data_IF_865514993453
#
_entry.id   IF_865514993453
#
_cell.length_a   1.000
_cell.length_b   1.000
_cell.length_c   1.000
_cell.angle_alpha   90.00
_cell.angle_beta   90.00
_cell.angle_gamma   90.00
#
_symmetry.space_group_name_H-M   'P 1'
#
loop_
_entity.id
_entity.type
_entity.pdbx_description
1 polymer ?
#
# COMPACT_ATOMS: atom_id res chain seq x y z
N UNK A 1 4.50 -0.61 52.72
CA UNK A 1 3.95 -1.37 51.55
C UNK A 1 3.73 -0.07 50.52
N UNK A 2 4.98 0.13 49.85
CA UNK A 2 4.97 0.84 48.90
C UNK A 2 5.59 -0.20 47.00
N UNK A 3 4.53 -0.38 46.43
CA UNK A 3 5.50 -1.13 45.48
C UNK A 3 5.72 -0.14 44.56
N UNK A 4 7.25 -0.34 44.11
CA UNK A 4 7.67 0.13 43.46
C UNK A 4 7.49 -0.27 42.12
N UNK A 5 7.12 0.47 41.11
CA UNK A 5 6.94 -0.03 39.94
C UNK A 5 8.28 0.36 39.51
N UNK A 6 9.32 -0.34 38.63
CA UNK A 6 10.21 -0.59 38.30
C UNK A 6 10.23 0.19 36.88
N UNK A 7 10.34 1.41 36.37
CA UNK A 7 10.40 2.08 35.15
C UNK A 7 11.51 1.13 34.10
N UNK A 8 11.60 0.41 33.46
CA UNK A 8 12.14 -0.53 32.52
C UNK A 8 12.64 1.34 31.42
N UNK A 9 13.12 1.86 31.71
CA UNK A 9 13.74 3.03 30.60
C UNK A 9 15.10 1.42 30.13
N UNK A 10 14.48 1.24 28.81
CA UNK A 10 15.36 0.29 27.50
C UNK A 10 15.65 1.42 26.98
N UNK A 11 16.81 1.61 27.68
CA UNK A 11 17.61 2.63 26.46
C UNK A 11 17.79 2.17 25.50
N UNK A 12 16.89 2.69 24.29
CA UNK A 12 16.79 2.08 22.68
C UNK A 12 18.58 3.42 22.44
N UNK A 13 19.23 2.48 22.52
CA UNK A 13 20.69 2.93 21.79
C UNK A 13 20.51 2.99 20.42
N UNK A 14 19.78 4.43 19.58
CA UNK A 14 19.57 4.18 18.39
C UNK A 14 20.74 3.74 17.26
N UNK A 15 20.99 2.69 17.11
CA UNK A 15 21.53 2.11 16.37
C UNK A 15 21.39 3.10 14.23
N UNK A 16 21.55 4.19 14.30
CA UNK A 16 21.90 4.76 13.28
C UNK A 16 23.19 4.09 12.65
N UNK A 17 22.63 3.67 11.59
CA UNK A 17 24.17 2.84 11.08
C UNK A 17 25.02 4.02 10.31
N UNK A 18 25.85 4.40 11.27
CA UNK A 18 26.80 5.36 10.67
C UNK A 18 28.28 4.41 10.37
N UNK A 19 28.32 4.19 9.09
CA UNK A 19 29.43 4.18 8.50
C UNK A 19 29.71 3.48 7.11
N UNK A 20 29.92 4.34 6.26
CA UNK A 20 30.81 3.96 5.14
C UNK A 20 31.21 2.97 4.68
N UNK A 21 29.87 2.18 3.97
CA UNK A 21 29.81 1.33 2.83
C UNK A 21 28.73 1.28 1.98
N UNK A 22 28.96 2.35 1.34
CA UNK A 22 28.38 2.99 0.09
C UNK A 22 29.34 1.61 -1.04
N UNK A 23 28.62 0.55 -0.97
CA UNK A 23 28.75 -0.16 -2.22
C UNK A 23 27.22 -0.51 -2.63
N UNK A 24 27.11 0.24 -3.82
CA UNK A 24 26.03 0.27 -4.78
C UNK A 24 24.90 -1.31 -4.46
N UNK A 25 23.82 -0.78 -3.73
CA UNK A 25 22.54 -1.54 -4.04
C UNK A 25 21.72 -1.30 -5.26
N UNK A 26 22.81 -1.57 -6.25
CA UNK A 26 22.56 -1.46 -7.85
C UNK A 26 21.35 -2.44 -8.09
N UNK A 27 21.21 -3.43 -7.28
CA UNK A 27 20.13 -4.63 -7.79
C UNK A 27 18.70 -4.74 -7.56
N UNK A 28 18.42 -2.80 -7.27
CA UNK A 28 17.22 -3.06 -7.04
C UNK A 28 16.64 -2.06 -8.60
N UNK A 29 15.28 -2.95 -8.83
CA UNK A 29 14.61 -2.18 -10.57
C UNK A 29 13.29 -2.00 -9.81
N UNK A 30 12.75 -0.70 -10.39
CA UNK A 30 11.43 -0.49 -10.22
C UNK A 30 10.72 -0.94 -11.78
N UNK A 31 10.09 -1.68 -11.91
CA UNK A 31 8.93 -1.83 -13.38
C UNK A 31 7.97 -1.49 -13.14
N UNK A 32 7.36 -0.41 -13.85
CA UNK A 32 5.73 -0.27 -14.26
C UNK A 32 5.25 -1.55 -14.51
N UNK A 33 4.29 -1.83 -13.83
CA UNK A 33 3.56 -3.21 -13.82
C UNK A 33 2.65 -3.21 -15.22
N UNK A 34 2.03 -2.08 -15.83
CA UNK A 34 1.44 -2.25 -17.17
C UNK A 34 2.52 -2.30 -17.93
N UNK A 35 3.86 -1.62 -17.95
CA UNK A 35 4.47 -2.25 -18.99
C UNK A 35 5.35 -3.53 -18.91
N UNK A 36 5.55 -4.15 -18.35
CA UNK A 36 5.69 -5.27 -17.69
C UNK A 36 6.35 -6.05 -18.95
N UNK A 37 7.32 -6.00 -19.74
CA UNK A 37 7.78 -7.47 -20.44
C UNK A 37 7.44 -8.93 -20.20
N UNK A 38 7.53 -9.46 -21.38
CA UNK A 38 7.70 -11.12 -20.63
C UNK A 38 8.26 -11.70 -19.74
N UNK A 39 9.75 -11.03 -19.50
CA UNK A 39 10.56 -11.63 -18.81
C UNK A 39 10.10 -11.17 -17.53
N UNK A 40 9.58 -9.89 -17.16
CA UNK A 40 9.28 -9.50 -16.10
C UNK A 40 8.06 -10.28 -15.52
N UNK A 41 7.12 -10.54 -16.57
CA UNK A 41 5.54 -11.52 -16.18
C UNK A 41 6.09 -12.82 -15.60
N UNK A 42 7.07 -13.47 -16.40
CA UNK A 42 7.39 -14.66 -15.66
C UNK A 42 8.11 -15.09 -14.35
N UNK A 43 9.04 -14.14 -14.40
CA UNK A 43 9.57 -13.44 -12.68
C UNK A 43 8.67 -13.41 -11.99
N UNK A 44 7.41 -12.41 -12.20
CA UNK A 44 6.07 -12.08 -11.67
C UNK A 44 5.61 -13.45 -11.17
N UNK A 45 5.09 -14.06 -11.86
CA UNK A 45 4.42 -15.31 -12.14
C UNK A 45 5.02 -16.31 -11.11
N UNK A 46 6.45 -16.43 -11.44
CA UNK A 46 6.88 -17.57 -10.62
C UNK A 46 7.01 -17.62 -9.35
N UNK A 47 7.35 -16.04 -8.72
CA UNK A 47 7.01 -15.75 -7.82
C UNK A 47 5.66 -15.71 -6.41
N UNK A 48 4.58 -15.33 -7.55
CA UNK A 48 3.41 -15.40 -7.38
C UNK A 48 2.71 -17.04 -7.05
N UNK A 49 3.65 -18.03 -7.87
CA UNK A 49 3.29 -19.31 -7.67
C UNK A 49 3.86 -20.02 -6.60
N UNK A 50 5.27 -19.81 -6.27
CA UNK A 50 5.93 -20.04 -4.74
C UNK A 50 5.09 -19.22 -3.70
N UNK A 51 4.59 -18.52 -3.91
CA UNK A 51 3.90 -17.70 -2.97
C UNK A 51 2.55 -18.24 -2.73
N UNK A 52 1.82 -19.19 -3.20
CA UNK A 52 0.83 -19.67 -3.42
C UNK A 52 -0.29 -18.49 -4.03
N UNK A 53 0.08 -17.78 -4.73
CA UNK A 53 -0.78 -16.77 -5.18
C UNK A 53 -0.90 -15.66 -4.70
N UNK A 54 -0.27 -15.50 -3.75
CA UNK A 54 0.02 -14.22 -2.87
C UNK A 54 0.78 -13.25 -3.13
N UNK A 55 0.36 -11.63 -3.16
CA UNK A 55 1.31 -10.68 -3.21
C UNK A 55 1.27 -9.56 -2.40
N UNK A 56 2.37 -8.79 -2.36
CA UNK A 56 1.97 -7.53 -1.32
C UNK A 56 1.85 -6.44 -2.17
N UNK A 57 0.59 -5.78 -1.83
CA UNK A 57 0.26 -4.64 -2.57
C UNK A 57 0.75 -3.12 -1.42
N UNK A 58 1.43 -2.19 -1.43
CA UNK A 58 1.96 -1.17 -0.33
C UNK A 58 1.48 0.15 -1.31
N UNK A 59 0.44 0.79 -0.04
CA UNK A 59 -0.43 2.27 -0.58
C UNK A 59 0.71 2.94 0.22
N UNK A 60 0.77 4.21 -1.43
CA UNK A 60 1.49 5.45 -0.68
C UNK A 60 2.68 5.07 0.43
N UNK A 61 3.55 4.63 0.49
CA UNK A 61 4.26 4.71 1.47
C UNK A 61 4.85 5.32 2.63
N UNK A 62 5.12 6.36 1.79
CA UNK A 62 5.34 7.40 2.21
C UNK A 62 4.98 9.02 2.32
N UNK A 63 3.69 8.95 1.74
CA UNK A 63 2.43 9.86 1.95
C UNK A 63 2.14 10.74 3.02
N UNK A 64 2.88 10.47 4.25
CA UNK A 64 2.47 11.64 5.39
C UNK A 64 3.74 11.87 6.21
N UNK A 65 5.14 11.27 5.48
CA UNK A 65 6.74 11.41 6.01
C UNK A 65 6.79 13.02 5.73
N UNK A 66 6.15 13.62 4.47
CA UNK A 66 5.99 14.89 4.16
C UNK A 66 4.74 16.09 4.35
N UNK A 67 3.91 15.34 5.21
CA UNK A 67 3.01 15.83 5.58
C UNK A 67 2.81 16.28 7.09
N UNK A 68 3.57 15.30 7.68
CA UNK A 68 4.36 15.51 9.33
C UNK A 68 5.71 16.40 9.48
N UNK A 69 6.03 16.85 8.54
CA UNK A 69 7.11 17.78 8.67
C UNK A 69 7.39 18.50 9.49
N UNK A 70 6.37 18.53 10.89
CA UNK A 70 6.39 19.64 11.63
C UNK A 70 6.90 18.79 12.92
N UNK A 71 7.05 17.35 12.75
CA UNK A 71 7.37 16.63 14.20
C UNK A 71 7.40 15.11 13.39
N UNK A 72 8.77 15.31 13.03
CA UNK A 72 9.64 14.28 12.58
C UNK A 72 9.72 12.74 13.49
N UNK A 73 9.94 12.91 15.12
CA UNK A 73 9.73 12.15 15.79
C UNK A 73 8.68 11.63 16.99
N UNK A 74 7.48 12.20 16.42
CA UNK A 74 6.09 11.21 16.38
C UNK A 74 6.00 9.95 16.59
N UNK A 75 5.33 9.44 17.90
CA UNK A 75 5.86 8.08 18.31
C UNK A 75 5.14 7.22 17.20
N UNK A 76 3.88 7.09 16.58
CA UNK A 76 3.18 6.63 15.59
C UNK A 76 4.15 6.81 14.54
N UNK A 77 4.44 7.97 13.96
CA UNK A 77 5.79 7.60 12.79
C UNK A 77 6.43 6.76 12.84
N UNK A 78 7.54 7.11 13.47
CA UNK A 78 8.58 5.90 14.14
C UNK A 78 8.07 4.68 14.30
N UNK A 79 7.00 4.06 14.93
CA UNK A 79 6.63 3.26 15.34
C UNK A 79 6.53 2.41 13.48
N UNK A 80 5.55 3.29 12.48
CA UNK A 80 5.19 2.84 11.32
C UNK A 80 5.91 2.66 10.73
N UNK A 81 7.35 3.58 10.94
CA UNK A 81 8.90 2.77 9.87
C UNK A 81 9.60 1.95 10.37
N UNK A 82 9.45 1.79 11.44
CA UNK A 82 10.34 0.38 12.20
C UNK A 82 9.12 -0.75 11.66
N UNK A 83 8.11 -0.77 11.62
CA UNK A 83 7.53 -2.03 11.43
C UNK A 83 7.30 -2.32 9.71
N UNK A 84 7.04 -0.68 8.61
CA UNK A 84 7.53 -0.80 7.36
C UNK A 84 8.38 -1.64 6.75
N UNK A 85 9.80 -1.05 7.60
CA UNK A 85 11.40 -1.39 6.90
C UNK A 85 11.72 -2.81 7.50
N UNK A 86 10.99 -3.34 8.87
CA UNK A 86 11.33 -4.79 9.23
C UNK A 86 10.34 -5.65 8.02
N UNK A 87 9.47 -4.85 8.09
CA UNK A 87 8.76 -6.04 6.76
C UNK A 87 9.04 -5.72 5.72
N UNK A 88 9.70 -5.14 4.90
CA UNK A 88 10.36 -4.79 3.48
C UNK A 88 11.51 -5.15 3.60
N UNK A 89 12.64 -5.27 4.45
CA UNK A 89 13.66 -6.15 4.88
C UNK A 89 13.42 -7.86 4.96
N UNK A 90 12.59 -7.68 5.69
CA UNK A 90 12.22 -9.83 5.87
C UNK A 90 11.33 -9.94 4.45
N UNK A 91 11.06 -8.92 3.69
CA UNK A 91 10.25 -9.63 2.65
C UNK A 91 11.22 -10.30 1.94
N UNK A 92 11.35 -11.82 2.09
CA UNK A 92 11.90 -12.71 1.40
C UNK A 92 11.43 -13.01 -0.06
N UNK A 93 12.70 -12.87 -1.09
CA UNK A 93 12.57 -12.97 -2.64
C UNK A 93 11.10 -14.07 -3.51
N UNK A 94 10.50 -14.57 -1.92
CA UNK A 94 9.36 -15.27 -2.48
C UNK A 94 8.35 -14.60 -2.90
N UNK A 95 7.91 -13.75 -2.30
CA UNK A 95 6.66 -12.34 -2.76
C UNK A 95 6.96 -11.44 -3.79
N UNK A 96 6.22 -11.18 -4.71
CA UNK A 96 6.17 -9.97 -5.06
C UNK A 96 5.51 -8.77 -4.33
N UNK A 97 6.35 -7.43 -4.78
CA UNK A 97 5.98 -6.13 -3.98
C UNK A 97 5.58 -5.27 -4.89
N UNK A 98 4.06 -5.04 -4.65
CA UNK A 98 3.29 -4.19 -5.65
C UNK A 98 3.37 -2.99 -4.97
N UNK A 99 3.99 -1.63 -5.51
CA UNK A 99 3.89 -0.85 -4.77
C UNK A 99 3.21 0.46 -5.58
N UNK A 100 1.72 0.82 -5.19
CA UNK A 100 1.06 2.40 -5.41
C UNK A 100 1.28 3.49 -5.10
N UNK A 101 2.27 4.19 -6.13
CA UNK A 101 2.60 5.23 -5.60
C UNK A 101 2.46 6.61 -6.44
N UNK A 102 1.88 7.71 -5.82
CA UNK A 102 1.27 8.96 -6.65
C UNK A 102 2.21 9.62 -7.58
N UNK A 103 1.66 9.71 -9.18
CA UNK A 103 2.69 10.11 -10.18
C UNK A 103 1.78 10.23 -11.04
N UNK A 104 0.83 11.53 -10.89
CA UNK A 104 0.62 12.99 -11.63
C UNK A 104 1.35 13.79 -12.47
N UNK A 105 1.33 14.01 -13.45
CA UNK A 105 2.35 14.42 -14.24
C UNK A 105 3.00 15.83 -13.06
N UNK A 106 4.02 15.85 -13.33
CA UNK A 106 4.98 17.17 -12.23
C UNK A 106 5.37 16.10 -10.90
N UNK A 107 5.20 15.31 -10.58
CA UNK A 107 5.78 13.88 -9.29
C UNK A 107 6.48 12.73 -9.74
N UNK A 108 6.77 13.09 -10.90
CA UNK A 108 8.02 12.08 -11.14
C UNK A 108 8.80 11.58 -10.43
N UNK A 109 9.19 12.90 -9.56
CA UNK A 109 10.61 12.84 -8.58
C UNK A 109 10.03 11.56 -7.68
N UNK A 110 8.70 11.52 -6.96
CA UNK A 110 8.39 10.33 -5.93
C UNK A 110 8.65 8.81 -6.47
N UNK A 111 8.75 8.99 -7.61
CA UNK A 111 9.17 6.94 -7.85
C UNK A 111 10.81 7.31 -7.38
N UNK A 112 11.33 7.62 -7.74
CA UNK A 112 13.00 8.05 -7.41
C UNK A 112 12.97 7.88 -5.69
N UNK A 113 12.29 8.67 -4.90
CA UNK A 113 12.29 8.78 -3.52
C UNK A 113 11.83 7.72 -2.95
N UNK A 114 10.86 6.86 -3.62
CA UNK A 114 10.63 5.50 -3.30
C UNK A 114 11.75 4.43 -3.31
N UNK A 115 12.03 4.35 -4.68
CA UNK A 115 13.44 3.67 -4.84
C UNK A 115 14.11 4.02 -4.12
N UNK A 116 15.08 5.27 -3.47
CA UNK A 116 15.98 5.59 -2.12
C UNK A 116 15.40 4.81 -1.33
N UNK A 117 14.44 4.72 -0.74
CA UNK A 117 13.80 4.08 0.43
C UNK A 117 13.86 2.42 0.29
N UNK A 118 13.53 1.47 -0.36
CA UNK A 118 13.43 0.09 -1.21
C UNK A 118 14.81 -0.04 -0.87
N UNK A 119 15.53 0.47 -2.06
CA UNK A 119 17.31 0.51 -2.14
C UNK A 119 17.98 0.11 -0.91
N UNK A 120 17.65 0.38 0.09
CA UNK A 120 17.81 0.40 1.49
C UNK A 120 17.86 -0.45 2.49
N UNK A 121 16.44 -0.92 1.69
CA UNK A 121 15.66 -1.69 2.46
C UNK A 121 15.62 -3.52 1.70
N UNK A 122 15.77 -3.32 0.52
CA UNK A 122 15.31 -4.80 -0.34
C UNK A 122 16.29 -4.48 -1.58
N UNK A 123 16.29 -6.04 -2.14
CA UNK A 123 17.03 -6.35 -3.96
C UNK A 123 15.69 -6.69 -4.59
N UNK A 124 16.05 -6.49 -5.81
CA UNK A 124 15.56 -7.72 -7.01
C UNK A 124 14.10 -6.13 -7.43
N UNK A 125 13.23 -7.05 -7.99
CA UNK A 125 12.07 -6.07 -8.32
C UNK A 125 10.65 -5.60 -7.96
N UNK A 126 10.84 -4.34 -7.68
CA UNK A 126 9.63 -3.47 -7.46
C UNK A 126 8.55 -3.45 -8.67
N UNK A 127 7.47 -3.93 -8.22
CA UNK A 127 6.30 -3.57 -9.55
C UNK A 127 5.85 -2.39 -9.26
N UNK A 128 5.40 -1.05 -9.96
CA UNK A 128 4.79 -0.15 -9.58
C UNK A 128 3.63 0.41 -10.16
N UNK A 129 2.80 0.96 -9.90
CA UNK A 129 1.24 0.82 -10.15
C UNK A 129 1.09 2.67 -9.38
N UNK A 130 1.41 3.61 -11.15
CA UNK A 130 1.11 4.82 -10.55
C UNK A 130 0.03 4.81 -10.13
N UNK A 131 -0.60 6.03 -9.46
CA UNK A 131 -1.76 6.80 -9.01
C UNK A 131 -2.32 8.25 -9.22
N UNK A 132 -3.13 8.56 -8.81
CA UNK A 132 -3.90 9.70 -9.56
C UNK A 132 -3.41 10.58 -7.77
N UNK A 133 -3.06 11.62 -8.01
CA UNK A 133 -3.41 12.29 -6.48
C UNK A 133 -3.83 12.26 -5.34
N UNK A 134 -3.40 11.92 -3.98
CA UNK A 134 -4.06 11.59 -2.65
C UNK A 134 -5.41 10.71 -3.50
N UNK A 135 -5.41 9.81 -3.96
CA UNK A 135 -6.02 8.46 -4.26
C UNK A 135 -5.51 7.40 -4.28
N UNK A 136 -5.73 6.01 -4.33
CA UNK A 136 -5.38 4.86 -4.70
C UNK A 136 -5.96 4.66 -5.95
N UNK A 137 -6.16 5.39 -6.71
CA UNK A 137 -6.75 5.08 -8.29
C UNK A 137 -5.52 5.43 -9.24
N UNK A 138 -5.32 3.54 -9.74
CA UNK A 138 -4.24 3.63 -10.78
C UNK A 138 -4.42 4.44 -11.62
N UNK A 139 -3.38 5.30 -12.39
CA UNK A 139 -3.27 6.45 -13.48
C UNK A 139 -2.12 5.13 -14.81
N UNK A 140 -3.71 4.50 -15.31
CA UNK A 140 -2.83 4.02 -16.44
C UNK A 140 -3.58 4.43 -17.45
N UNK A 141 -4.83 4.72 -17.62
CA UNK A 141 -5.54 4.69 -19.01
C UNK A 141 -6.30 6.22 -18.42
N UNK A 142 -6.76 6.73 -19.48
CA UNK A 142 -7.46 8.31 -19.24
C UNK A 142 -6.24 9.47 -18.72
N UNK A 143 -5.46 9.44 -18.98
CA UNK A 143 -4.37 10.61 -17.83
C UNK A 143 -4.58 11.85 -17.75
N UNK A 144 -5.52 12.15 -18.62
CA UNK A 144 -5.91 13.76 -18.17
C UNK A 144 -7.02 13.88 -17.54
N UNK A 145 -7.59 13.02 -16.92
CA UNK A 145 -8.47 12.97 -15.85
C UNK A 145 -7.30 12.91 -14.03
N UNK A 146 -6.93 14.44 -14.09
CA UNK A 146 -5.59 14.54 -13.26
C UNK A 146 -5.93 13.88 -11.83
N UNK A 147 -7.54 13.83 -11.14
CA UNK A 147 -7.59 13.92 -9.90
C UNK A 147 -8.66 12.50 -9.73
N UNK A 148 -8.95 12.00 -10.86
CA UNK A 148 -9.73 10.29 -11.17
C UNK A 148 -11.12 11.20 -10.81
N UNK A 149 -11.78 12.45 -11.31
CA UNK A 149 -13.32 12.86 -10.89
C UNK A 149 -14.08 12.09 -11.68
N UNK A 150 -14.22 10.77 -12.39
CA UNK A 150 -14.87 10.24 -13.22
C UNK A 150 -15.10 9.14 -12.89
N UNK A 151 -16.18 7.92 -12.00
CA UNK A 151 -16.60 6.80 -11.32
C UNK A 151 -15.85 6.06 -13.16
N UNK A 152 -16.18 6.38 -14.33
CA UNK A 152 -15.40 5.45 -15.46
C UNK A 152 -13.88 5.62 -15.34
N UNK A 153 -13.04 6.51 -15.04
CA UNK A 153 -11.53 6.56 -15.18
C UNK A 153 -11.53 5.36 -13.91
N UNK A 154 -11.86 5.57 -12.91
CA UNK A 154 -11.50 4.57 -11.31
C UNK A 154 -11.90 3.09 -11.89
N UNK A 155 -12.98 3.37 -12.53
CA UNK A 155 -13.39 1.64 -13.16
C UNK A 155 -12.32 0.98 -13.94
N UNK A 156 -12.15 1.67 -14.81
CA UNK A 156 -11.12 0.76 -16.03
C UNK A 156 -9.71 1.01 -15.73
N UNK A 157 -9.71 2.05 -14.65
CA UNK A 157 -8.00 2.02 -14.20
C UNK A 157 -7.91 0.64 -12.86
N UNK A 158 -8.81 0.38 -12.50
CA UNK A 158 -8.68 -0.85 -11.87
C UNK A 158 -9.09 -2.30 -11.94
N UNK A 159 -10.05 -2.21 -13.58
CA UNK A 159 -9.89 -3.32 -14.26
C UNK A 159 -8.97 -3.71 -15.17
N UNK A 160 -7.76 -2.49 -15.21
CA UNK A 160 -6.61 -2.95 -15.72
C UNK A 160 -5.52 -3.56 -15.09
N UNK A 161 -5.69 -3.04 -13.74
CA UNK A 161 -4.70 -3.93 -12.41
C UNK A 161 -5.31 -4.95 -12.20
N UNK A 162 -6.27 -4.96 -12.59
CA UNK A 162 -6.92 -6.31 -11.69
C UNK A 162 -7.11 -7.37 -12.72
N UNK A 163 -7.43 -7.12 -14.00
CA UNK A 163 -7.24 -8.25 -15.04
C UNK A 163 -5.55 -8.12 -15.27
N UNK A 164 -3.90 -8.01 -14.91
CA UNK A 164 -3.40 -8.09 -14.87
C UNK A 164 -3.14 -8.92 -13.60
N UNK A 165 -3.53 -8.99 -12.76
CA UNK A 165 -3.03 -9.76 -11.24
C UNK A 165 -3.55 -11.03 -11.73
N UNK A 166 -4.87 -10.90 -12.25
CA UNK A 166 -5.85 -12.38 -12.86
C UNK A 166 -5.12 -13.21 -13.44
N UNK A 167 -4.12 -12.20 -14.77
CA UNK A 167 -3.36 -12.98 -15.75
C UNK A 167 -2.11 -13.82 -15.16
N UNK A 168 -1.19 -12.97 -13.80
CA UNK A 168 -0.63 -13.12 -13.61
C UNK A 168 -1.07 -14.49 -12.37
N UNK A 169 -1.77 -15.01 -12.21
CA UNK A 169 -2.04 -15.84 -11.13
C UNK A 169 -2.50 -15.57 -9.62
N UNK A 170 -2.82 -14.21 -9.75
CA UNK A 170 -2.78 -14.09 -8.25
C UNK A 170 -4.24 -14.23 -7.73
N UNK A 171 -4.11 -14.94 -5.95
CA UNK A 171 -5.28 -14.90 -5.81
C UNK A 171 -5.59 -14.34 -4.47
N UNK A 172 -4.56 -13.94 -3.59
CA UNK A 172 -4.48 -13.12 -2.21
C UNK A 172 -3.69 -11.97 -2.35
N UNK A 173 -4.14 -10.70 -1.46
CA UNK A 173 -3.13 -9.71 -1.75
C UNK A 173 -3.47 -9.41 0.15
N UNK A 174 -2.01 -9.06 0.21
CA UNK A 174 -1.53 -8.68 1.31
C UNK A 174 -1.50 -6.92 1.52
N UNK A 175 -2.41 -6.31 1.88
CA UNK A 175 -2.69 -4.50 1.54
C UNK A 175 -1.84 -4.07 2.62
N UNK A 176 -0.88 -2.98 2.36
CA UNK A 176 -0.16 -2.40 3.38
C UNK A 176 0.06 -1.09 3.22
N UNK A 177 0.00 -0.45 4.37
CA UNK A 177 0.19 1.47 3.98
C UNK A 177 0.26 1.75 5.67
N UNK A 178 0.03 3.21 5.98
CA UNK A 178 -0.10 3.50 7.33
C UNK A 178 -1.60 4.16 7.21
N UNK A 179 -2.27 4.17 6.30
CA UNK A 179 -3.70 5.41 6.60
C UNK A 179 -5.14 3.86 6.57
N UNK A 180 -5.40 3.55 7.12
CA UNK A 180 -6.64 2.95 7.41
C UNK A 180 -7.51 3.27 8.52
N UNK A 181 -8.50 4.58 8.09
CA UNK A 181 -9.39 4.89 8.87
C UNK A 181 -10.65 5.04 7.98
N UNK A 182 -11.38 4.84 9.52
CA UNK A 182 -13.18 4.57 8.65
C UNK A 182 -13.66 5.98 9.33
N UNK A 183 -14.62 6.38 8.07
CA UNK A 183 -15.11 7.75 8.00
C UNK A 183 -16.72 7.79 7.78
N UNK A 184 -17.59 7.89 8.55
CA UNK A 184 -18.66 7.95 8.59
C UNK A 184 -19.02 8.85 7.43
N UNK A 185 -19.60 8.51 6.47
CA UNK A 185 -20.19 9.09 5.15
C UNK A 185 -21.75 9.24 4.89
N UNK A 186 -22.09 10.53 4.30
CA UNK A 186 -23.29 10.24 3.90
C UNK A 186 -23.88 9.85 2.20
N UNK A 187 -24.92 8.64 2.26
CA UNK A 187 -24.94 8.35 0.98
C UNK A 187 -25.14 8.33 -0.31
N UNK A 188 -25.33 10.12 -0.42
CA UNK A 188 -25.57 11.01 -1.64
C UNK A 188 -24.28 11.60 -1.86
N UNK A 189 -23.31 11.55 -1.16
CA UNK A 189 -21.60 11.27 -1.85
C UNK A 189 -20.69 10.62 -1.38
N UNK A 190 -21.18 9.25 -1.61
CA UNK A 190 -20.48 8.05 -1.95
C UNK A 190 -19.59 8.47 -3.43
N UNK A 191 -18.05 7.60 -3.16
CA UNK A 191 -16.98 7.84 -3.92
C UNK A 191 -17.65 6.06 -4.55
N UNK A 192 -16.80 5.49 -5.87
CA UNK A 192 -17.38 4.27 -6.60
C UNK A 192 -17.03 3.32 -5.31
N UNK A 193 -15.98 3.23 -4.89
CA UNK A 193 -15.21 2.66 -3.91
C UNK A 193 -16.29 2.78 -2.58
N UNK A 194 -16.73 3.43 -2.77
CA UNK A 194 -17.80 3.24 -1.22
C UNK A 194 -19.55 2.90 -1.55
N UNK A 195 -19.51 3.01 -2.88
CA UNK A 195 -20.98 2.28 -3.19
C UNK A 195 -20.09 0.71 -3.63
N UNK A 196 -19.40 0.11 -3.38
CA UNK A 196 -19.14 -0.92 -3.86
C UNK A 196 -18.61 -1.69 -2.26
N UNK A 197 -18.29 -1.26 -1.67
CA UNK A 197 -18.60 -1.53 -0.07
C UNK A 197 -19.59 -1.78 0.52
N UNK A 198 -20.09 -0.45 0.08
CA UNK A 198 -21.60 -0.70 0.72
C UNK A 198 -22.48 -1.96 0.45
N UNK A 199 -22.81 -2.31 -0.93
CA UNK A 199 -23.22 -3.14 -1.68
C UNK A 199 -22.82 -4.72 -0.89
N UNK A 200 -21.72 -4.74 -0.82
CA UNK A 200 -20.55 -5.88 -0.46
C UNK A 200 -21.21 -6.23 0.67
N UNK A 201 -20.93 -5.57 1.50
CA UNK A 201 -21.33 -5.41 3.38
C UNK A 201 -22.77 -5.28 3.59
N UNK A 202 -23.81 -5.16 2.57
CA UNK A 202 -25.17 -4.68 2.56
C UNK A 202 -25.76 -4.25 3.49
N UNK A 203 -24.83 -2.92 3.40
CA UNK A 203 -25.53 -2.13 4.11
C UNK A 203 -26.29 -1.36 4.38
N UNK A 204 -26.91 -0.80 5.57
CA UNK A 204 -28.22 0.56 5.20
C UNK A 204 -27.81 1.86 4.97
N UNK A 205 -28.08 1.81 3.94
CA UNK A 205 -27.21 3.41 3.66
C UNK A 205 -28.48 4.33 3.84
N UNK A 206 -29.86 4.17 4.96
CA UNK A 206 -30.00 5.41 5.36
C UNK A 206 -29.68 6.08 6.46
N UNK A 207 -28.58 5.66 6.44
CA UNK A 207 -27.77 6.08 8.03
C UNK A 207 -26.36 6.46 7.59
N UNK A 208 -25.24 7.13 8.14
CA UNK A 208 -24.23 7.43 8.04
C UNK A 208 -23.15 5.90 8.32
N UNK A 209 -22.77 5.87 7.55
CA UNK A 209 -22.04 4.47 7.25
C UNK A 209 -20.66 4.49 7.85
N UNK A 210 -19.78 3.90 8.67
CA UNK A 210 -18.70 3.66 8.53
C UNK A 210 -17.86 3.02 7.42
N UNK A 211 -17.14 3.31 6.56
CA UNK A 211 -16.40 2.97 5.28
C UNK A 211 -14.85 3.58 5.85
N UNK A 212 -13.95 2.50 5.30
CA UNK A 212 -12.71 2.33 5.00
C UNK A 212 -12.84 3.79 4.16
N UNK A 213 -11.93 4.98 4.77
CA UNK A 213 -11.72 5.85 3.86
C UNK A 213 -10.12 6.00 3.74
N UNK A 214 -9.76 6.69 2.83
CA UNK A 214 -8.47 7.18 2.39
C UNK A 214 -8.15 5.91 1.22
N UNK A 215 -6.96 5.88 0.85
CA UNK A 215 -6.50 5.31 -0.70
C UNK A 215 -6.00 3.83 0.06
N UNK A 216 -5.99 3.48 1.19
CA UNK A 216 -5.64 2.06 1.73
C UNK A 216 -7.48 1.59 1.69
N UNK A 217 -8.14 2.25 2.18
CA UNK A 217 -9.67 1.91 2.62
C UNK A 217 -10.52 1.20 0.84
N UNK A 218 -10.10 2.17 -0.46
CA UNK A 218 -10.54 2.29 -1.30
C UNK A 218 -9.68 1.13 -2.49
N UNK A 219 -8.86 0.77 -1.92
CA UNK A 219 -7.69 -0.19 -2.89
C UNK A 219 -8.57 -1.47 -2.29
N UNK A 220 -8.61 -1.57 -0.91
CA UNK A 220 -8.85 -2.91 -0.21
C UNK A 220 -10.59 -3.08 -1.31
N UNK A 221 -11.39 -2.27 -0.90
CA UNK A 221 -12.90 -2.41 -1.64
C UNK A 221 -12.68 -3.01 -3.24
N UNK A 222 -11.66 -1.91 -3.59
CA UNK A 222 -11.80 -2.35 -5.31
C UNK A 222 -11.15 -3.78 -5.93
N UNK A 223 -10.21 -3.74 -4.57
CA UNK A 223 -9.56 -5.32 -4.78
C UNK A 223 -9.73 -6.26 -4.74
N UNK A 224 -11.13 -6.29 -3.62
CA UNK A 224 -12.37 -7.30 -3.01
C UNK A 224 -13.05 -7.56 -4.20
N UNK A 225 -13.66 -6.21 -5.04
CA UNK A 225 -14.92 -6.70 -6.23
C UNK A 225 -14.01 -7.37 -7.20
N UNK A 226 -13.27 -7.28 -7.33
CA UNK A 226 -12.62 -8.46 -8.58
C UNK A 226 -12.20 -9.52 -8.08
N UNK A 227 -12.26 -9.92 -7.01
CA UNK A 227 -12.62 -11.40 -6.58
C UNK A 227 -11.12 -11.88 -5.67
N UNK A 228 -10.40 -10.95 -5.42
CA UNK A 228 -9.23 -11.45 -4.68
C UNK A 228 -9.43 -11.04 -2.81
N UNK A 229 -8.83 -11.81 -2.25
CA UNK A 229 -8.66 -12.43 -0.94
C UNK A 229 -7.91 -11.41 -0.75
N UNK A 230 -8.16 -10.52 0.37
CA UNK A 230 -7.31 -9.81 1.17
C UNK A 230 -7.16 -10.15 2.68
N UNK A 231 -5.45 -10.66 2.63
CA UNK A 231 -5.21 -10.91 4.05
C UNK A 231 -4.70 -9.67 4.67
N UNK A 232 -4.98 -9.90 6.07
CA UNK A 232 -4.72 -9.17 7.31
C UNK A 232 -3.37 -8.74 6.91
N UNK A 233 -2.84 -7.69 7.69
CA UNK A 233 -1.53 -7.03 7.92
C UNK A 233 -1.02 -6.05 8.87
N UNK A 234 -0.25 -6.61 9.91
CA UNK A 234 0.20 -5.76 10.96
C UNK A 234 0.43 -4.71 10.89
N UNK A 235 0.94 -4.17 9.26
CA UNK A 235 1.55 -2.48 9.42
C UNK A 235 0.21 -1.65 8.68
N UNK A 236 -1.53 -2.67 8.54
CA UNK A 236 -2.01 -1.99 8.68
C UNK A 236 -3.04 -1.85 9.60
N UNK A 237 -3.19 -3.24 10.47
CA UNK A 237 -4.42 -3.24 11.04
C UNK A 237 -3.42 -3.64 12.49
N UNK A 238 -2.80 -2.55 13.15
CA UNK A 238 -2.70 -3.05 14.55
C UNK A 238 -3.48 -3.58 15.57
N UNK A 239 -4.80 -2.93 15.68
CA UNK A 239 -5.73 -3.36 16.95
C UNK A 239 -6.96 -3.67 16.94
N UNK A 240 -7.60 -3.62 15.75
CA UNK A 240 -9.10 -3.04 15.83
C UNK A 240 -9.89 -5.33 15.20
N UNK A 241 -9.34 -6.03 14.82
CA UNK A 241 -10.20 -7.28 14.50
C UNK A 241 -10.44 -8.28 15.14
N UNK A 242 -10.59 -7.57 16.75
CA UNK A 242 -11.54 -8.15 17.81
C UNK A 242 -13.33 -8.41 17.47
N UNK A 243 -13.68 -7.52 16.06
CA UNK A 243 -14.68 -7.06 16.34
C UNK A 243 -15.81 -7.25 14.72
N UNK A 244 -15.18 -7.56 13.73
CA UNK A 244 -15.90 -8.07 12.78
C UNK A 244 -15.43 -9.90 12.44
N UNK A 245 -16.29 -10.31 13.00
CA UNK A 245 -17.13 -12.06 12.61
C UNK A 245 -18.44 -11.97 12.81
#
# INVERSE_FOLDING_TARGET
MTNEIKEAHHDLEFAVPTSSDEKDKDNLRFVMLSEMGEKEKEEFRQKVERSKGTIQVWIHIHYMEHTEINDPNKESLLEYRYLRDRVISSSTEAMPIVSFIETPPGFEDEVEQNRLVYSKLTQGLIYVVPTFQGTSVPCIVDRDDTWAKYHKTEVDNWDVVGGIFAELGVKKIIIRGRNLDFREVESENFTLAQDIYSQIERLDTTSAISIPDQCLGNAIVQLKARGFEILPSRVTFPKRINRII
#
